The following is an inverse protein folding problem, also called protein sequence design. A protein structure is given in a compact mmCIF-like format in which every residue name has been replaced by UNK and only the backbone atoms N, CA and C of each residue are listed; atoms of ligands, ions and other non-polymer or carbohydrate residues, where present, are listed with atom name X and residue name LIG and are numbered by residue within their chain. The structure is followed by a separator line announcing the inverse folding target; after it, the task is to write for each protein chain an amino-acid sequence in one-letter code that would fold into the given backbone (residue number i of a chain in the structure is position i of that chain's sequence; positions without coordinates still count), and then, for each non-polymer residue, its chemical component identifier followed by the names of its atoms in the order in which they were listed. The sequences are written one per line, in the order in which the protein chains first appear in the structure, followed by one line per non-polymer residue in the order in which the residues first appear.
data_IF_492808133575
#
_entry.id   IF_492808133575
#
_cell.length_a   1.000
_cell.length_b   1.000
_cell.length_c   1.000
_cell.angle_alpha   90.00
_cell.angle_beta   90.00
_cell.angle_gamma   90.00
#
_symmetry.space_group_name_H-M   'P 1'
#
loop_
_entity.id
_entity.type
_entity.pdbx_description
1 polymer ?
#
# COMPACT_ATOMS: atom_id res chain seq x y z
N UNK A 1 5.97 -21.02 11.03
CA UNK A 1 6.74 -20.35 10.41
C UNK A 1 7.26 -19.01 11.38
N UNK A 2 6.16 -18.25 11.99
CA UNK A 2 6.73 -17.34 12.88
C UNK A 2 7.44 -17.29 13.91
N UNK A 3 7.62 -18.89 14.26
CA UNK A 3 8.77 -19.19 15.47
C UNK A 3 10.26 -19.03 14.98
N UNK A 4 10.18 -19.37 13.99
CA UNK A 4 12.05 -19.97 12.93
C UNK A 4 12.29 -18.02 12.46
N UNK A 5 11.43 -17.28 12.10
CA UNK A 5 11.82 -15.59 11.69
C UNK A 5 11.77 -14.74 12.76
N UNK A 6 11.19 -14.83 13.94
CA UNK A 6 11.91 -14.84 15.29
C UNK A 6 13.15 -14.69 15.71
N UNK A 7 13.32 -16.24 15.47
CA UNK A 7 14.78 -16.91 16.25
C UNK A 7 15.80 -16.44 14.94
N UNK A 8 15.62 -16.27 14.06
CA UNK A 8 16.83 -15.84 13.12
C UNK A 8 17.01 -14.24 13.30
N UNK A 9 15.94 -13.59 13.14
CA UNK A 9 16.15 -12.06 13.98
C UNK A 9 16.73 -12.05 15.04
N UNK A 10 16.38 -12.23 16.21
CA UNK A 10 17.04 -12.80 17.54
C UNK A 10 18.91 -12.86 17.61
N UNK A 11 19.32 -14.52 16.52
CA UNK A 11 20.31 -14.65 15.88
C UNK A 11 21.11 -13.64 15.43
N UNK A 12 20.80 -13.11 14.00
CA UNK A 12 20.91 -11.73 13.61
C UNK A 12 21.44 -10.47 14.73
N UNK A 13 20.45 -9.85 15.58
CA UNK A 13 20.97 -8.70 16.14
C UNK A 13 21.89 -9.26 17.09
N UNK A 14 21.72 -10.43 17.97
CA UNK A 14 22.91 -11.34 18.42
C UNK A 14 24.39 -11.20 18.10
N UNK A 15 24.35 -12.05 16.62
CA UNK A 15 25.79 -11.35 15.50
C UNK A 15 26.22 -9.74 15.47
N UNK A 16 25.04 -8.74 15.63
CA UNK A 16 25.58 -7.34 15.37
C UNK A 16 26.49 -6.96 16.72
N UNK A 17 26.30 -8.10 18.14
CA UNK A 17 26.35 -7.04 19.14
C UNK A 17 25.41 -6.84 20.33
N UNK A 18 24.25 -7.17 20.23
CA UNK A 18 23.19 -6.94 20.35
C UNK A 18 22.40 -5.67 20.21
N UNK A 19 21.66 -5.83 21.11
CA UNK A 19 20.62 -4.33 20.65
C UNK A 19 21.25 -3.02 20.48
N UNK A 20 22.18 -2.96 21.55
CA UNK A 20 22.98 -1.15 21.83
C UNK A 20 23.65 -0.92 20.78
N UNK A 21 23.83 -1.91 19.68
CA UNK A 21 24.80 -1.65 18.06
C UNK A 21 23.80 -1.54 16.99
N UNK A 22 22.41 -1.00 17.17
CA UNK A 22 21.72 -0.85 16.04
C UNK A 22 21.27 0.73 15.84
N UNK A 23 21.31 0.96 14.66
CA UNK A 23 20.76 2.35 14.12
C UNK A 23 19.61 2.83 15.17
N UNK A 24 19.85 4.15 15.56
CA UNK A 24 18.59 4.31 16.33
C UNK A 24 17.16 4.60 14.97
N UNK A 25 16.14 3.51 15.27
CA UNK A 25 15.20 3.02 14.61
C UNK A 25 15.30 2.15 13.89
N UNK A 26 16.44 1.55 13.53
CA UNK A 26 16.05 0.03 12.78
C UNK A 26 15.09 -1.09 13.79
N UNK A 27 15.87 -0.86 15.55
CA UNK A 27 14.93 -1.47 16.06
C UNK A 27 13.49 -1.57 15.78
N UNK A 28 12.77 -0.78 15.49
CA UNK A 28 11.58 -0.35 15.48
C UNK A 28 10.68 -0.81 14.65
N UNK A 29 11.50 -0.57 13.23
CA UNK A 29 11.24 -1.51 12.24
C UNK A 29 11.30 -2.56 12.03
N UNK A 30 12.36 -3.28 12.65
CA UNK A 30 12.55 -5.06 12.71
C UNK A 30 11.74 -5.36 13.28
N UNK A 31 10.82 -4.65 14.50
CA UNK A 31 9.80 -5.26 15.19
C UNK A 31 8.52 -4.43 14.51
N UNK A 32 8.81 -4.21 13.60
CA UNK A 32 7.68 -3.97 12.65
C UNK A 32 6.84 -4.91 11.20
N UNK A 33 8.29 -5.40 11.37
CA UNK A 33 8.35 -6.66 9.75
C UNK A 33 8.40 -7.88 10.24
N UNK A 34 8.56 -8.25 11.98
CA UNK A 34 8.45 -9.64 12.48
C UNK A 34 7.15 -9.51 13.15
N UNK A 35 6.27 -10.34 13.19
CA UNK A 35 4.79 -11.16 13.22
C UNK A 35 4.90 -11.31 14.86
N UNK A 36 4.35 -10.66 15.81
CA UNK A 36 3.93 -10.37 17.49
C UNK A 36 3.23 -12.00 17.62
N UNK A 37 3.68 -12.64 17.60
CA UNK A 37 2.51 -14.28 18.44
C UNK A 37 2.09 -14.06 19.68
N UNK A 38 1.60 -13.05 20.33
CA UNK A 38 1.33 -13.37 21.58
C UNK A 38 0.22 -13.89 21.96
N UNK A 39 -0.39 -15.37 21.16
CA UNK A 39 -1.76 -16.24 21.10
C UNK A 39 -1.90 -16.44 22.46
N UNK A 40 -2.51 -16.41 23.37
CA UNK A 40 -2.83 -16.86 24.83
C UNK A 40 -3.82 -18.24 24.29
N UNK A 41 -4.72 -18.17 23.42
CA UNK A 41 -5.52 -18.96 23.73
C UNK A 41 -5.30 -20.15 22.28
N UNK A 42 -5.24 -21.44 21.98
CA UNK A 42 -4.81 -22.16 20.88
C UNK A 42 -5.62 -22.22 19.78
N UNK A 43 -6.91 -22.02 20.24
CA UNK A 43 -8.15 -21.60 19.25
C UNK A 43 -7.92 -20.31 18.43
N UNK A 44 -7.35 -19.57 19.00
CA UNK A 44 -7.09 -18.32 17.72
C UNK A 44 -6.17 -18.75 16.67
N UNK A 45 -5.21 -19.72 16.80
CA UNK A 45 -4.32 -19.97 15.86
C UNK A 45 -4.85 -20.89 14.43
N UNK A 46 -6.26 -21.26 14.57
CA UNK A 46 -7.32 -21.80 13.16
C UNK A 46 -8.15 -20.79 12.60
N UNK A 47 -8.27 -19.43 13.52
CA UNK A 47 -9.24 -18.54 13.27
C UNK A 47 -8.79 -16.85 12.77
N UNK A 48 -9.39 -16.19 12.76
CA UNK A 48 -9.14 -14.71 12.78
C UNK A 48 -9.59 -13.86 13.60
N UNK A 49 -8.77 -13.38 14.70
CA UNK A 49 -9.11 -13.06 16.18
C UNK A 49 -8.90 -11.30 16.04
N UNK A 50 -7.71 -10.85 15.44
CA UNK A 50 -7.52 -9.55 15.25
C UNK A 50 -6.91 -9.18 16.28
N UNK A 51 -5.98 -9.52 17.17
CA UNK A 51 -5.71 -9.30 18.73
C UNK A 51 -6.59 -9.65 19.76
N UNK A 52 -7.67 -10.11 19.85
CA UNK A 52 -8.93 -10.13 20.75
C UNK A 52 -8.42 -11.97 21.41
N UNK A 53 -7.88 -11.38 22.79
CA UNK A 53 -7.95 -13.17 23.28
C UNK A 53 -8.55 -12.77 24.55
N UNK A 54 -9.04 -14.10 25.27
CA UNK A 54 -9.41 -14.36 26.56
C UNK A 54 -8.34 -13.51 27.19
N UNK A 55 -9.00 -12.46 28.40
CA UNK A 55 -8.88 -12.32 29.40
C UNK A 55 -8.85 -12.77 30.47
N UNK A 56 -8.01 -12.73 31.74
CA UNK A 56 -8.08 -13.15 32.57
C UNK A 56 -8.23 -12.22 33.80
N UNK A 57 -8.99 -12.60 34.65
CA UNK A 57 -9.01 -10.97 36.05
C UNK A 57 -10.30 -11.28 37.09
N UNK A 58 -10.38 -10.56 37.30
CA UNK A 58 -11.13 -10.53 38.96
C UNK A 58 -12.61 -10.03 38.65
N UNK A 59 -13.57 -11.11 39.18
CA UNK A 59 -14.54 -10.00 39.25
C UNK A 59 -15.00 -9.23 40.69
N UNK A 60 -15.40 -7.50 40.92
CA UNK A 60 -15.43 -7.40 42.25
C UNK A 60 -16.53 -6.93 42.92
N UNK A 61 -16.49 -7.26 43.91
CA UNK A 61 -18.69 -6.70 44.58
C UNK A 61 -18.14 -5.65 44.38
N UNK A 62 -19.39 -4.89 44.74
CA UNK A 62 -19.87 -3.42 44.65
C UNK A 62 -19.33 -2.91 46.41
N UNK A 63 -20.10 -3.59 46.99
CA UNK A 63 -19.90 -3.36 48.62
C UNK A 63 -18.84 -3.65 49.16
N UNK A 64 -18.47 -4.53 48.94
CA UNK A 64 -17.28 -5.75 49.98
C UNK A 64 -15.74 -5.72 49.34
N UNK A 65 -15.85 -5.06 48.30
CA UNK A 65 -14.85 -5.42 47.42
C UNK A 65 -13.76 -7.06 47.17
N UNK A 66 -14.61 -7.47 47.80
CA UNK A 66 -14.74 -9.44 47.49
C UNK A 66 -14.41 -9.40 46.08
N UNK A 67 -12.78 -10.15 46.04
CA UNK A 67 -12.14 -10.64 44.70
C UNK A 67 -12.61 -12.39 44.37
N UNK A 68 -13.55 -12.54 43.01
CA UNK A 68 -13.75 -13.65 42.46
C UNK A 68 -13.23 -13.87 41.14
N UNK A 69 -12.40 -14.86 40.92
CA UNK A 69 -11.94 -15.15 39.61
C UNK A 69 -12.63 -15.18 37.97
N UNK A 70 -12.50 -14.82 37.48
CA UNK A 70 -13.17 -15.00 36.08
C UNK A 70 -12.67 -14.30 34.97
N UNK A 71 -12.88 -15.17 33.93
CA UNK A 71 -12.46 -14.82 32.70
C UNK A 71 -13.26 -14.51 31.29
N UNK A 72 -13.00 -13.27 30.51
CA UNK A 72 -13.97 -12.87 29.67
C UNK A 72 -13.44 -13.48 28.08
N UNK A 73 -14.28 -13.61 27.42
CA UNK A 73 -13.84 -14.79 26.49
C UNK A 73 -14.15 -13.98 24.99
N UNK A 74 -13.52 -13.48 24.08
CA UNK A 74 -14.34 -13.18 22.94
C UNK A 74 -15.29 -13.34 22.38
N UNK A 75 -15.89 -12.97 21.46
CA UNK A 75 -17.66 -13.12 20.85
C UNK A 75 -16.88 -13.44 19.55
N UNK A 76 -17.05 -14.65 18.75
CA UNK A 76 -16.52 -15.81 18.31
C UNK A 76 -17.78 -16.10 17.39
N UNK A 77 -17.70 -16.12 15.93
CA UNK A 77 -18.71 -16.44 14.88
C UNK A 77 -17.99 -17.57 14.01
N UNK A 78 -18.77 -18.23 13.64
CA UNK A 78 -18.64 -19.30 12.44
C UNK A 78 -18.88 -18.82 11.26
N UNK A 79 -18.48 -18.13 10.26
CA UNK A 79 -18.81 -17.41 8.88
C UNK A 79 -17.98 -17.82 8.07
N UNK A 80 -18.56 -17.63 7.15
CA UNK A 80 -18.77 -17.60 5.29
C UNK A 80 -18.09 -16.30 5.25
N UNK A 81 -16.68 -16.21 4.56
CA UNK A 81 -16.45 -15.52 3.88
C UNK A 81 -16.12 -15.41 2.39
N UNK A 82 -16.66 -14.61 1.88
CA UNK A 82 -16.04 -14.39 -0.27
C UNK A 82 -14.78 -14.18 -0.24
N UNK A 83 -13.64 -14.88 -0.99
CA UNK A 83 -12.19 -14.33 -1.30
C UNK A 83 -12.34 -14.17 -2.98
N UNK A 84 -12.62 -13.09 -3.35
CA UNK A 84 -12.62 -12.92 -4.67
C UNK A 84 -11.00 -13.35 -5.64
N UNK A 85 -9.78 -13.01 -4.78
CA UNK A 85 -9.03 -13.90 -5.71
C UNK A 85 -9.01 -15.30 -6.10
N UNK A 86 -9.47 -16.18 -4.27
CA UNK A 86 -9.92 -17.11 -4.50
C UNK A 86 -11.18 -18.23 -5.36
N UNK A 87 -11.59 -16.98 -5.83
CA UNK A 87 -13.20 -17.38 -6.08
C UNK A 87 -14.22 -18.07 -5.39
N UNK A 88 -13.68 -18.18 -4.05
CA UNK A 88 -14.52 -19.05 -3.28
C UNK A 88 -14.91 -18.93 -1.66
N UNK A 89 -15.89 -19.48 -1.28
CA UNK A 89 -16.35 -19.16 0.01
C UNK A 89 -15.49 -19.68 1.06
N UNK A 90 -14.66 -18.88 1.87
CA UNK A 90 -13.56 -19.55 2.74
C UNK A 90 -14.46 -19.59 3.88
N UNK A 91 -14.72 -20.90 4.32
CA UNK A 91 -15.47 -20.91 6.09
C UNK A 91 -14.61 -20.64 7.27
N UNK A 92 -14.00 -19.89 8.08
CA UNK A 92 -13.20 -19.71 9.46
C UNK A 92 -14.27 -19.38 10.26
N UNK A 93 -13.78 -19.57 11.92
CA UNK A 93 -14.17 -18.57 13.09
C UNK A 93 -13.53 -16.94 13.14
N UNK A 94 -14.49 -16.37 13.24
CA UNK A 94 -14.19 -14.94 13.59
C UNK A 94 -14.46 -14.46 14.45
N UNK A 95 -13.92 -12.73 15.03
CA UNK A 95 -14.30 -12.30 16.08
C UNK A 95 -15.21 -11.21 15.75
N UNK A 96 -16.35 -10.86 16.00
CA UNK A 96 -17.70 -9.48 15.32
C UNK A 96 -16.34 -8.97 15.51
N UNK A 97 -14.98 -8.06 16.08
CA UNK A 97 -14.55 -7.17 15.76
C UNK A 97 -13.62 -7.52 14.40
N UNK A 98 -13.24 -8.65 14.09
CA UNK A 98 -12.38 -9.23 12.76
C UNK A 98 -13.52 -8.86 11.70
N UNK A 99 -14.91 -9.39 11.68
CA UNK A 99 -15.67 -9.25 10.65
C UNK A 99 -15.65 -7.82 10.29
N UNK A 100 -15.84 -7.00 11.82
CA UNK A 100 -16.15 -5.40 11.04
C UNK A 100 -15.14 -4.85 10.90
N UNK A 101 -13.50 -5.51 11.00
CA UNK A 101 -12.26 -5.32 10.48
C UNK A 101 -12.21 -5.22 8.73
N UNK A 102 -12.82 -6.47 8.29
CA UNK A 102 -12.83 -7.14 7.31
C UNK A 102 -13.81 -6.20 6.16
N UNK A 103 -15.20 -5.92 6.95
CA UNK A 103 -15.76 -4.77 6.47
C UNK A 103 -15.20 -3.86 5.74
N UNK A 104 -14.98 -3.08 7.07
CA UNK A 104 -14.15 -1.66 6.87
C UNK A 104 -13.51 -1.52 5.38
N UNK A 105 -12.23 -3.01 5.47
CA UNK A 105 -11.26 -3.49 4.83
C UNK A 105 -11.37 -3.18 2.94
N UNK A 106 -13.13 -3.65 3.06
CA UNK A 106 -14.06 -4.04 1.67
C UNK A 106 -13.86 -5.14 0.84
N UNK A 107 -13.60 -6.44 1.76
CA UNK A 107 -12.99 -8.01 1.95
C UNK A 107 -12.11 -8.53 2.96
N UNK A 108 -12.21 -9.76 2.67
CA UNK A 108 -11.22 -11.03 2.96
C UNK A 108 -9.76 -10.88 2.93
N UNK A 109 -9.69 -10.69 1.48
CA UNK A 109 -8.45 -10.30 0.48
C UNK A 109 -7.81 -9.02 1.12
N UNK A 110 -8.45 -8.27 0.74
CA UNK A 110 -7.94 -6.85 1.23
C UNK A 110 -7.73 -6.31 2.86
N UNK A 111 -8.75 -7.32 3.31
CA UNK A 111 -8.13 -7.29 5.07
C UNK A 111 -6.56 -7.67 5.41
N UNK A 112 -6.70 -9.06 5.13
CA UNK A 112 -5.07 -9.67 4.71
C UNK A 112 -3.87 -8.67 3.95
N UNK A 113 -4.05 -8.26 3.01
CA UNK A 113 -2.83 -7.55 2.27
C UNK A 113 -2.94 -6.10 2.87
N UNK A 114 -4.11 -5.61 3.68
CA UNK A 114 -3.87 -3.92 4.18
C UNK A 114 -3.30 -4.11 5.67
N UNK A 115 -3.67 -5.58 6.22
CA UNK A 115 -2.96 -5.83 7.64
C UNK A 115 -1.48 -5.91 7.82
N UNK A 116 -0.59 -5.29 8.63
CA UNK A 116 0.84 -5.20 8.66
C UNK A 116 1.11 -6.60 9.69
N UNK A 117 2.17 -7.54 8.88
CA UNK A 117 2.96 -8.79 9.74
C UNK A 117 3.07 -8.62 11.48
N UNK A 118 3.24 -7.29 11.59
CA UNK A 118 3.14 -7.70 13.32
C UNK A 118 1.59 -7.42 14.02
N UNK A 119 0.95 -6.67 13.29
CA UNK A 119 -1.03 -7.35 13.67
C UNK A 119 -1.60 -8.94 13.34
N UNK A 120 -0.31 -9.60 12.65
CA UNK A 120 -0.94 -10.67 11.87
C UNK A 120 -0.21 -11.78 13.60
N UNK A 121 -1.31 -12.10 13.93
CA UNK A 121 -0.93 -12.97 15.32
C UNK A 121 -0.94 -14.42 14.82
N UNK A 122 -1.55 -14.73 14.14
CA UNK A 122 -1.62 -15.78 13.44
C UNK A 122 -1.30 -16.34 12.23
N UNK A 123 -0.66 -18.06 12.68
CA UNK A 123 0.26 -18.21 11.62
C UNK A 123 -0.65 -18.72 10.31
N UNK A 124 -1.95 -19.19 10.37
CA UNK A 124 -2.78 -19.27 9.55
C UNK A 124 -2.86 -18.32 8.52
N UNK A 125 -2.82 -17.02 9.50
CA UNK A 125 -3.28 -15.55 8.99
C UNK A 125 -1.83 -15.39 7.95
N UNK A 126 -1.09 -15.78 8.46
CA UNK A 126 0.36 -15.02 7.81
C UNK A 126 0.71 -15.86 6.23
N UNK A 127 0.24 -17.04 6.55
CA UNK A 127 0.12 -18.53 5.49
C UNK A 127 -0.97 -17.64 4.49
N UNK A 128 -1.91 -17.05 4.64
CA UNK A 128 -2.94 -16.43 3.63
C UNK A 128 -2.41 -14.81 3.10
N UNK A 129 -1.99 -14.54 3.91
CA UNK A 129 -1.63 -13.57 3.25
C UNK A 129 -0.63 -13.29 2.47
N UNK A 130 0.60 -14.33 2.17
CA UNK A 130 1.41 -14.90 1.53
C UNK A 130 1.12 -15.69 0.24
N UNK A 131 0.11 -16.05 0.43
CA UNK A 131 -0.38 -17.24 -0.57
C UNK A 131 -1.59 -15.94 -1.30
N UNK A 132 -2.17 -15.31 -0.43
CA UNK A 132 -3.32 -14.04 -1.90
C UNK A 132 -2.08 -13.22 -2.41
N UNK A 133 -0.81 -12.59 -1.65
CA UNK A 133 -0.13 -11.21 -2.61
C UNK A 133 0.57 -12.18 -3.30
N UNK A 134 1.45 -13.39 -3.47
CA UNK A 134 1.51 -14.43 -4.65
C UNK A 134 0.47 -14.51 -5.71
N UNK A 135 -1.09 -14.57 -5.37
CA UNK A 135 -1.71 -15.00 -6.25
C UNK A 135 -1.99 -13.46 -7.29
N UNK A 136 -1.75 -12.39 -6.59
CA UNK A 136 -2.14 -10.98 -6.98
C UNK A 136 -1.14 -10.76 -7.78
N UNK A 137 0.20 -11.01 -7.38
CA UNK A 137 1.44 -10.84 -8.03
C UNK A 137 1.50 -11.85 -9.30
N UNK A 138 1.10 -12.76 -9.66
CA UNK A 138 0.97 -13.64 -10.70
C UNK A 138 -0.57 -13.33 -11.39
N UNK A 139 -0.90 -12.60 -10.76
CA UNK A 139 -2.65 -11.72 -11.72
C UNK A 139 -1.92 -10.40 -12.04
N UNK A 140 -1.08 -10.10 -11.34
CA UNK A 140 -0.63 -8.83 -12.34
C UNK A 140 0.62 -8.55 -13.26
N UNK A 141 1.28 -9.98 -13.24
CA UNK A 141 2.20 -10.37 -14.55
C UNK A 141 1.06 -11.07 -15.45
N UNK A 142 -0.08 -11.31 -15.24
CA UNK A 142 -0.71 -11.69 -16.18
C UNK A 142 -0.92 -10.54 -16.97
N UNK A 143 -0.88 -9.96 -17.96
CA UNK A 143 -1.16 -8.85 -19.28
C UNK A 143 -2.53 -9.18 -19.16
N UNK A 144 -3.74 -8.96 -18.66
CA UNK A 144 -4.65 -8.08 -19.43
C UNK A 144 -4.86 -6.91 -20.05
N UNK A 145 -4.19 -7.97 -21.30
CA UNK A 145 -4.07 -6.76 -22.96
C UNK A 145 -6.23 -6.73 -23.01
N UNK A 146 -6.65 -5.39 -22.59
CA UNK A 146 -7.82 -5.49 -23.17
C UNK A 146 -7.92 -4.88 -24.64
N UNK A 147 -6.61 -4.79 -25.31
CA UNK A 147 -6.82 -4.56 -26.52
C UNK A 147 -5.55 -5.77 -27.27
N UNK A 148 -5.82 -6.01 -28.33
CA UNK A 148 -4.72 -6.81 -29.31
C UNK A 148 -3.77 -5.67 -29.38
N UNK A 149 -2.23 -6.35 -29.52
CA UNK A 149 -1.33 -6.02 -29.73
C UNK A 149 -1.36 -4.92 -30.70
N UNK A 150 -1.86 -4.94 -31.58
CA UNK A 150 -2.29 -4.23 -33.33
C UNK A 150 -3.30 -2.94 -32.65
N UNK A 151 -4.45 -3.44 -31.71
CA UNK A 151 -5.16 -1.88 -31.27
C UNK A 151 -4.22 -1.20 -29.99
N UNK A 152 -3.23 -1.88 -29.20
CA UNK A 152 -2.32 -0.90 -28.31
C UNK A 152 -1.30 0.08 -29.64
N UNK A 153 -0.87 -0.38 -30.43
CA UNK A 153 -0.05 0.60 -31.75
C UNK A 153 -0.81 1.21 -32.24
N UNK A 154 -2.45 1.43 -32.29
CA UNK A 154 -3.54 1.89 -33.32
C UNK A 154 -3.72 2.81 -32.02
N UNK A 155 -3.81 3.05 -30.95
CA UNK A 155 -3.76 4.10 -30.30
C UNK A 155 -2.87 4.87 -29.50
N UNK A 156 -1.89 4.35 -29.80
CA UNK A 156 -0.26 5.22 -29.46
C UNK A 156 -0.18 6.43 -30.57
N UNK A 157 -0.70 5.34 -32.39
CA UNK A 157 -0.61 6.34 -33.46
C UNK A 157 -1.32 7.62 -33.13
N UNK A 158 -2.97 7.21 -32.97
CA UNK A 158 -3.73 7.93 -32.47
C UNK A 158 -3.88 9.13 -31.58
N UNK A 159 -2.69 8.61 -30.31
CA UNK A 159 -2.57 9.57 -29.14
C UNK A 159 -1.82 10.76 -29.71
N UNK A 160 -0.77 10.25 -30.66
CA UNK A 160 0.27 11.24 -31.28
C UNK A 160 0.00 12.45 -32.04
N UNK A 161 -0.61 11.70 -32.80
CA UNK A 161 -1.61 12.57 -33.96
C UNK A 161 -2.58 13.47 -33.31
N UNK A 162 -2.99 13.75 -31.83
CA UNK A 162 -3.75 14.14 -31.47
C UNK A 162 -3.12 15.26 -30.51
N UNK A 163 -2.32 14.79 -29.87
CA UNK A 163 -1.03 15.44 -29.51
C UNK A 163 -0.34 16.31 -30.34
N UNK A 164 -0.13 16.16 -31.33
CA UNK A 164 0.63 17.30 -32.68
C UNK A 164 -0.40 18.06 -33.21
N UNK A 165 -1.88 17.76 -33.35
CA UNK A 165 -2.79 18.82 -34.05
C UNK A 165 -3.30 19.65 -32.44
N UNK A 166 -2.97 19.30 -31.55
CA UNK A 166 -3.13 20.25 -29.73
C UNK A 166 -1.98 21.08 -29.73
N UNK A 167 -0.67 20.86 -30.34
CA UNK A 167 -0.01 21.37 -30.21
C UNK A 167 -0.26 22.60 -31.52
N UNK A 168 -0.44 21.98 -32.27
CA UNK A 168 -0.71 23.03 -33.90
C UNK A 168 -1.48 23.76 -33.62
N UNK A 169 -2.46 23.42 -33.18
CA UNK A 169 -3.91 24.44 -32.53
C UNK A 169 -3.36 25.17 -31.85
N UNK A 170 -2.94 24.95 -31.19
CA UNK A 170 -1.92 25.82 -29.96
C UNK A 170 -0.71 26.92 -30.49
N UNK A 171 -0.25 26.48 -31.55
CA UNK A 171 1.01 27.01 -32.23
C UNK A 171 0.05 28.33 -33.34
N UNK A 172 -1.14 28.11 -33.88
CA UNK A 172 -1.81 28.49 -34.60
C UNK A 172 -2.58 29.96 -33.99
N UNK A 173 -3.01 28.97 -32.31
CA UNK A 173 -3.63 30.10 -31.67
C UNK A 173 -2.78 31.33 -31.18
N UNK A 174 -1.54 30.93 -30.69
CA UNK A 174 -0.42 31.95 -29.82
C UNK A 174 0.20 32.62 -31.31
N UNK A 175 0.10 32.32 -32.62
CA UNK A 175 0.53 33.14 -33.99
C UNK A 175 -1.09 34.08 -33.91
N UNK A 176 -1.84 34.11 -34.57
CA UNK A 176 -3.03 35.03 -34.59
C UNK A 176 -3.20 36.02 -33.12
N UNK A 177 -2.77 35.12 -32.22
CA UNK A 177 -2.60 36.19 -30.92
C UNK A 177 -1.79 37.27 -30.52
N UNK A 178 -0.41 36.55 -31.29
CA UNK A 178 0.57 37.56 -31.05
C UNK A 178 1.44 38.06 -32.29
N UNK A 179 1.05 37.53 -33.27
CA UNK A 179 1.15 38.33 -34.87
C UNK A 179 2.61 37.61 -35.07
N UNK A 180 3.43 36.61 -34.51
CA UNK A 180 5.03 35.88 -34.90
C UNK A 180 4.74 35.37 -36.29
N UNK A 181 5.05 36.23 -37.30
CA UNK A 181 5.64 36.23 -38.36
C UNK A 181 6.62 35.61 -38.16
N UNK A 182 7.45 34.42 -38.70
CA UNK A 182 8.92 33.65 -38.17
C UNK A 182 9.78 33.91 -38.84
N UNK A 183 11.24 33.76 -38.16
CA UNK A 183 12.46 33.89 -38.89
C UNK A 183 12.20 32.28 -38.41
N UNK A 184 12.93 31.58 -40.05
CA UNK A 184 13.89 30.44 -40.40
C UNK A 184 13.60 29.58 -39.38
N UNK A 185 12.85 28.04 -40.16
CA UNK A 185 13.49 26.90 -40.32
C UNK A 185 14.67 26.45 -41.28
N UNK A 186 15.70 26.72 -40.51
CA UNK A 186 16.64 25.90 -41.37
C UNK A 186 17.90 25.49 -40.07
N UNK A 187 17.80 24.14 -39.54
CA UNK A 187 18.92 23.20 -39.51
C UNK A 187 18.11 21.82 -39.21
N UNK A 188 18.28 21.33 -40.22
CA UNK A 188 18.06 19.90 -40.18
C UNK A 188 19.45 18.82 -40.13
N UNK A 189 18.98 17.87 -39.56
CA UNK A 189 19.85 16.37 -39.74
C UNK A 189 21.89 16.86 -39.86
N UNK A 190 22.53 16.09 -38.24
CA UNK A 190 23.50 15.96 -38.44
C UNK A 190 23.90 15.53 -36.91
N UNK A 191 24.04 14.78 -36.38
CA UNK A 191 25.06 14.39 -35.17
C UNK A 191 24.89 13.22 -34.38
N UNK A 192 25.41 11.95 -35.59
CA UNK A 192 25.47 10.75 -34.40
C UNK A 192 26.43 10.58 -33.73
N UNK A 193 26.84 10.25 -33.16
CA UNK A 193 28.29 9.53 -31.89
C UNK A 193 29.02 10.82 -31.17
N UNK A 194 28.59 10.94 -30.37
CA UNK A 194 29.78 10.45 -29.16
C UNK A 194 29.64 10.41 -27.90
N UNK A 195 29.90 9.55 -27.19
CA UNK A 195 29.88 9.38 -26.09
C UNK A 195 31.01 10.44 -25.58
N UNK A 196 30.65 10.53 -23.51
CA UNK A 196 31.48 11.17 -23.07
C UNK A 196 30.76 11.60 -21.27
N UNK A 197 31.08 11.15 -20.64
CA UNK A 197 30.68 11.62 -19.39
C UNK A 197 31.62 13.06 -18.81
N UNK A 198 30.73 13.92 -18.08
CA UNK A 198 31.46 14.28 -16.66
C UNK A 198 30.31 14.83 -15.62
N UNK A 199 30.55 15.02 -14.40
CA UNK A 199 29.68 15.47 -13.49
C UNK A 199 30.42 16.97 -13.30
N UNK A 200 29.09 18.06 -12.73
CA UNK A 200 29.62 18.03 -11.18
C UNK A 200 28.26 19.68 -11.21
N UNK A 201 27.93 20.12 -10.00
CA UNK A 201 27.20 20.37 -9.03
C UNK A 201 26.97 22.15 -9.66
N UNK A 202 25.98 22.03 -8.88
CA UNK A 202 25.56 23.46 -8.00
C UNK A 202 25.56 24.89 -8.79
N UNK A 203 24.18 25.76 -8.31
CA UNK A 203 24.14 26.95 -7.17
C UNK A 203 22.51 27.19 -7.03
N UNK A 204 21.87 27.46 -6.09
CA UNK A 204 21.09 27.84 -5.43
C UNK A 204 21.02 29.43 -5.90
N UNK A 205 19.60 29.95 -5.74
CA UNK A 205 19.62 31.38 -5.94
C UNK A 205 18.18 31.38 -6.35
N UNK A 206 17.14 31.83 -4.48
CA UNK A 206 15.72 32.46 -4.68
C UNK A 206 15.44 33.95 -4.96
N UNK A 207 14.25 33.91 -5.22
CA UNK A 207 13.58 35.55 -4.77
C UNK A 207 12.16 35.69 -5.79
N UNK A 208 11.07 35.31 -5.49
CA UNK A 208 10.44 35.93 -5.14
C UNK A 208 9.39 36.88 -6.88
N UNK A 209 8.30 36.94 -7.12
CA UNK A 209 6.77 37.28 -5.97
C UNK A 209 6.08 36.77 -6.82
N UNK A 210 4.94 36.33 -6.49
CA UNK A 210 3.49 36.64 -5.79
C UNK A 210 2.58 37.57 -6.44
N UNK A 211 1.63 36.88 -7.19
CA UNK A 211 0.29 37.92 -7.36
C UNK A 211 -0.77 37.13 -7.53
N UNK A 212 -1.75 36.87 -6.37
CA UNK A 212 -3.04 36.56 -6.75
C UNK A 212 -3.97 37.33 -7.15
N UNK A 213 -4.59 36.67 -7.73
CA UNK A 213 -6.16 37.40 -8.73
C UNK A 213 -7.47 36.66 -8.52
N UNK A 214 -7.78 37.50 -7.44
CA UNK A 214 -9.23 36.94 -7.23
C UNK A 214 -10.30 37.14 -8.75
N UNK A 215 -11.06 36.31 -8.70
CA UNK A 215 -12.56 36.22 -9.75
C UNK A 215 -13.48 36.44 -8.52
N UNK A 216 -14.20 37.83 -9.04
CA UNK A 216 -15.13 38.17 -8.84
C UNK A 216 -16.68 37.75 -9.67
N UNK A 217 -17.37 37.24 -8.56
CA UNK A 217 -18.84 37.11 -8.93
C UNK A 217 -19.62 37.70 -9.85
N UNK A 218 -20.03 37.07 -10.96
CA UNK A 218 -21.44 38.05 -11.47
C UNK A 218 -22.92 37.30 -11.62
N UNK A 219 -23.57 37.94 -10.72
CA UNK A 219 -24.86 37.16 -10.41
C UNK A 219 -25.64 38.02 -11.66
N UNK A 220 -26.16 36.84 -12.47
CA UNK A 220 -27.47 37.27 -13.77
C UNK A 220 -28.61 36.49 -13.28
N UNK A 221 -29.88 37.10 -12.78
CA UNK A 221 -31.30 36.46 -13.21
C UNK A 221 -31.47 35.99 -12.68
#
# INVERSE_FOLDING_TARGET
MSFRSREMVKRIVKKIGGEKNLAPGLKDELKKSVPNSKVVMGRANRGLYAGRHIQFGNQVSHDGGNKSRRSWKPNVQDKRLFSYILDRHIKVKVTTHALRCIDKAGGIDEYLLKTPYHKMDTEMGLYWKAKIEKLYEELGEMEVVFFSPEDEAKFEEQFRELKLEQKAARREARRKMYGWSGKSEAIDEGRADAEGTHQEAARHGEGSSDADIHEPQVANA
#
